data_IF_711401296735
#
_entry.id   IF_711401296735
#
_cell.length_a   1.000
_cell.length_b   1.000
_cell.length_c   1.000
_cell.angle_alpha   90.00
_cell.angle_beta   90.00
_cell.angle_gamma   90.00
#
_symmetry.space_group_name_H-M   'P 1'
#
loop_
_entity.id
_entity.type
_entity.pdbx_description
1 polymer ?
#
# COMPACT_ATOMS: atom_id res chain seq x y z
N UNK A 1 -34.68 24.58 5.76
CA UNK A 1 -33.43 25.18 4.30
C UNK A 1 -32.70 26.35 4.80
N UNK A 2 -31.66 26.15 3.91
CA UNK A 2 -30.22 26.68 4.17
C UNK A 2 -30.53 28.62 4.47
N UNK A 3 -31.62 29.00 4.22
CA UNK A 3 -31.59 30.29 4.44
C UNK A 3 -32.08 30.21 6.01
N UNK A 4 -33.10 29.37 7.00
CA UNK A 4 -33.66 29.64 8.06
C UNK A 4 -31.99 29.69 9.28
N UNK A 5 -31.05 28.89 8.75
CA UNK A 5 -29.92 28.55 9.42
C UNK A 5 -28.83 30.21 9.59
N UNK A 6 -29.39 30.82 7.94
CA UNK A 6 -28.13 31.77 7.57
C UNK A 6 -29.09 33.38 8.84
N UNK A 7 -30.37 33.34 8.50
CA UNK A 7 -31.06 34.19 9.68
C UNK A 7 -30.86 34.16 11.17
N UNK A 8 -30.60 32.86 11.57
CA UNK A 8 -30.27 32.36 12.92
C UNK A 8 -28.86 33.02 13.10
N UNK A 9 -27.95 32.50 12.43
CA UNK A 9 -26.45 33.32 12.26
C UNK A 9 -26.18 34.92 12.28
N UNK A 10 -27.10 35.27 11.85
CA UNK A 10 -27.27 36.75 11.82
C UNK A 10 -27.74 37.18 13.08
N UNK A 11 -29.05 36.72 13.61
CA UNK A 11 -29.47 36.87 14.95
C UNK A 11 -28.81 36.89 16.15
N UNK A 12 -27.34 36.41 15.96
CA UNK A 12 -27.00 35.81 17.02
C UNK A 12 -24.95 36.52 16.85
N UNK A 13 -25.42 37.04 16.40
CA UNK A 13 -24.10 37.91 15.82
C UNK A 13 -22.68 37.04 15.55
N UNK A 14 -22.75 36.10 14.61
CA UNK A 14 -21.65 35.00 14.78
C UNK A 14 -21.48 35.42 12.79
N UNK A 15 -20.20 35.27 12.99
CA UNK A 15 -19.68 35.30 11.22
C UNK A 15 -20.36 34.16 10.62
N UNK A 16 -21.16 34.57 9.40
CA UNK A 16 -22.03 33.78 8.23
C UNK A 16 -20.23 33.25 7.43
N UNK A 17 -20.86 31.58 7.17
CA UNK A 17 -19.79 30.99 6.10
C UNK A 17 -19.53 31.64 5.21
N UNK A 18 -18.52 32.50 4.91
CA UNK A 18 -18.67 33.35 3.74
C UNK A 18 -18.25 31.95 2.61
N UNK A 19 -18.87 32.22 1.32
CA UNK A 19 -19.20 30.91 0.03
C UNK A 19 -17.59 31.79 -0.62
N UNK A 20 -16.41 30.88 -0.34
CA UNK A 20 -15.43 30.38 -1.02
C UNK A 20 -15.84 29.96 -2.25
N UNK A 21 -16.08 30.77 -3.02
CA UNK A 21 -15.90 31.08 -5.00
C UNK A 21 -14.04 30.37 -5.04
N UNK A 22 -13.61 29.42 -4.95
CA UNK A 22 -12.27 28.85 -5.27
C UNK A 22 -12.97 27.12 -5.93
N UNK A 23 -12.68 27.17 -6.97
CA UNK A 23 -12.89 25.79 -7.73
C UNK A 23 -11.45 25.15 -7.71
N UNK A 24 -11.25 24.40 -6.53
CA UNK A 24 -10.15 23.56 -6.73
C UNK A 24 -11.00 22.14 -6.96
N UNK A 25 -11.66 21.88 -7.95
CA UNK A 25 -12.55 20.65 -7.97
C UNK A 25 -11.81 19.75 -8.24
N UNK A 26 -11.43 18.52 -7.45
CA UNK A 26 -10.55 17.36 -7.69
C UNK A 26 -10.93 16.61 -8.83
N UNK A 27 -9.69 16.50 -9.90
CA UNK A 27 -10.20 15.70 -11.36
C UNK A 27 -11.11 14.69 -11.50
N UNK A 28 -12.34 14.97 -11.63
CA UNK A 28 -13.10 13.59 -11.37
C UNK A 28 -13.76 13.35 -12.88
N UNK A 29 -13.69 12.20 -13.18
CA UNK A 29 -13.88 11.78 -14.57
C UNK A 29 -15.51 11.40 -13.98
N UNK A 30 -16.24 11.46 -14.90
CA UNK A 30 -17.79 11.21 -15.16
C UNK A 30 -17.70 9.37 -14.95
N UNK A 31 -18.49 8.95 -13.71
CA UNK A 31 -19.48 7.39 -13.92
C UNK A 31 -19.70 6.77 -15.15
N UNK A 32 -20.09 7.55 -16.60
CA UNK A 32 -20.36 7.49 -17.78
C UNK A 32 -19.04 7.29 -18.48
N UNK A 33 -18.20 8.08 -18.24
CA UNK A 33 -17.09 8.33 -18.89
C UNK A 33 -15.67 7.42 -18.37
N UNK A 34 -15.59 6.84 -17.30
CA UNK A 34 -15.40 5.70 -16.46
C UNK A 34 -15.74 4.20 -17.37
N UNK A 35 -17.33 4.25 -17.14
CA UNK A 35 -17.35 2.60 -17.78
C UNK A 35 -17.19 3.24 -18.90
N UNK A 36 -17.41 4.05 -20.18
CA UNK A 36 -17.05 3.94 -21.59
C UNK A 36 -15.70 3.81 -21.76
N UNK A 37 -14.30 4.18 -20.88
CA UNK A 37 -13.00 3.80 -20.98
C UNK A 37 -12.65 2.36 -20.68
N UNK A 38 -13.17 1.95 -19.45
CA UNK A 38 -13.17 0.47 -19.24
C UNK A 38 -13.47 -0.17 -21.03
N UNK A 39 -14.65 -0.02 -21.11
CA UNK A 39 -15.69 -0.72 -22.52
C UNK A 39 -14.78 -0.73 -23.23
N UNK A 40 -14.35 0.35 -23.76
CA UNK A 40 -13.57 0.38 -24.91
C UNK A 40 -11.94 0.24 -25.10
N UNK A 41 -11.81 -0.01 -23.86
CA UNK A 41 -10.39 -1.18 -23.91
C UNK A 41 -10.51 -2.94 -24.17
N UNK A 42 -11.80 -3.24 -23.73
CA UNK A 42 -12.42 -4.47 -23.80
C UNK A 42 -12.49 -4.84 -25.31
N UNK A 43 -13.18 -3.59 -26.14
CA UNK A 43 -13.83 -3.84 -26.91
C UNK A 43 -13.43 -2.96 -28.81
N UNK A 44 -12.30 -1.94 -28.52
CA UNK A 44 -11.62 -1.30 -28.83
C UNK A 44 -10.55 -1.55 -29.77
N UNK A 45 -9.99 -1.36 -30.86
CA UNK A 45 -8.79 -1.21 -31.00
C UNK A 45 -7.46 -0.13 -30.47
N UNK A 46 -6.26 -0.67 -30.45
CA UNK A 46 -5.23 -0.25 -29.86
C UNK A 46 -5.51 1.46 -30.55
N UNK A 47 -5.53 2.14 -31.04
CA UNK A 47 -5.70 3.34 -31.91
C UNK A 47 -6.58 3.90 -31.41
N UNK A 48 -8.05 3.53 -31.27
CA UNK A 48 -9.32 3.92 -30.58
C UNK A 48 -8.89 4.02 -29.10
N UNK A 49 -8.07 2.80 -28.09
CA UNK A 49 -8.48 2.99 -27.14
C UNK A 49 -7.17 4.00 -26.46
N UNK A 50 -5.82 3.96 -27.10
CA UNK A 50 -5.07 5.22 -26.76
C UNK A 50 -5.30 6.52 -26.96
N UNK A 51 -6.02 6.73 -27.77
CA UNK A 51 -6.73 8.27 -27.97
C UNK A 51 -7.81 8.21 -26.55
N UNK A 52 -8.30 7.66 -26.16
CA UNK A 52 -9.10 7.79 -25.13
C UNK A 52 -8.39 7.84 -24.44
N UNK A 53 -7.49 7.14 -23.89
CA UNK A 53 -6.36 7.23 -22.63
C UNK A 53 -5.85 8.53 -22.62
N UNK A 54 -5.41 8.70 -23.96
CA UNK A 54 -4.62 10.42 -23.98
C UNK A 54 -5.42 11.31 -24.04
N UNK A 55 -6.81 11.49 -23.90
CA UNK A 55 -7.43 12.15 -23.91
C UNK A 55 -8.21 12.37 -22.28
N UNK A 56 -7.52 11.77 -21.27
CA UNK A 56 -7.94 12.20 -19.78
C UNK A 56 -7.44 13.41 -19.42
N UNK A 57 -7.99 13.63 -18.27
CA UNK A 57 -7.44 15.31 -17.70
C UNK A 57 -5.79 15.36 -17.35
N UNK A 58 -5.40 16.49 -17.68
CA UNK A 58 -3.65 16.33 -17.40
C UNK A 58 -3.95 15.96 -15.65
N UNK A 59 -4.16 16.22 -15.04
CA UNK A 59 -4.50 15.90 -13.30
C UNK A 59 -4.35 14.52 -13.56
N UNK A 60 -5.14 13.76 -13.79
CA UNK A 60 -4.88 11.83 -14.18
C UNK A 60 -3.90 11.47 -14.76
N UNK A 61 -3.16 12.48 -15.69
CA UNK A 61 -1.69 12.26 -16.15
C UNK A 61 -0.93 12.64 -15.49
N UNK A 62 -0.57 13.37 -14.39
CA UNK A 62 0.33 13.60 -13.47
C UNK A 62 0.35 12.45 -12.13
N UNK A 63 -0.48 11.74 -12.34
CA UNK A 63 -1.01 10.20 -11.16
C UNK A 63 0.45 9.35 -11.36
N UNK A 64 1.30 8.59 -10.60
CA UNK A 64 1.95 7.72 -11.24
C UNK A 64 1.65 6.16 -11.38
N UNK A 65 0.29 6.04 -10.99
CA UNK A 65 -0.17 4.70 -11.34
C UNK A 65 -0.65 4.84 -12.96
N UNK A 66 -1.28 6.39 -13.58
CA UNK A 66 -1.61 6.40 -14.37
C UNK A 66 -0.41 6.23 -15.61
N UNK A 67 1.00 6.68 -15.11
CA UNK A 67 2.08 6.60 -15.97
C UNK A 67 2.19 5.14 -15.96
N UNK A 68 2.37 4.86 -15.25
CA UNK A 68 2.75 2.87 -15.23
C UNK A 68 1.87 2.13 -15.86
N UNK A 69 0.38 2.57 -15.89
CA UNK A 69 -0.69 1.79 -17.01
C UNK A 69 -0.24 2.28 -17.93
N UNK A 70 0.23 3.30 -18.65
CA UNK A 70 0.35 3.81 -19.93
C UNK A 70 1.62 2.96 -20.44
N UNK A 71 2.58 2.84 -19.57
CA UNK A 71 3.96 2.19 -20.50
C UNK A 71 3.26 0.35 -20.19
N UNK A 72 2.29 -0.27 -19.21
CA UNK A 72 1.66 -1.25 -19.37
C UNK A 72 0.93 -1.73 -20.26
N UNK A 73 0.26 -0.64 -21.02
CA UNK A 73 -0.87 -0.73 -21.78
C UNK A 73 -0.17 -0.67 -23.40
N UNK A 74 1.17 0.23 -24.00
CA UNK A 74 2.15 -0.41 -24.75
C UNK A 74 2.07 -1.55 -24.92
N UNK A 75 3.32 -2.04 -23.74
CA UNK A 75 3.79 -3.31 -23.53
C UNK A 75 2.55 -4.40 -23.90
N UNK A 76 1.15 -4.56 -23.63
CA UNK A 76 -0.22 -4.96 -23.94
C UNK A 76 -0.18 -5.12 -25.32
N UNK A 77 -0.49 -3.81 -25.90
CA UNK A 77 -0.81 -4.40 -27.43
C UNK A 77 0.24 -4.88 -28.14
N UNK A 78 1.66 -4.91 -27.42
CA UNK A 78 2.59 -5.73 -28.53
C UNK A 78 2.43 -6.88 -28.33
N UNK A 79 2.05 -7.04 -27.10
CA UNK A 79 2.00 -8.45 -26.87
C UNK A 79 0.62 -9.17 -27.94
N UNK A 80 -0.43 -8.58 -27.72
CA UNK A 80 -1.91 -8.51 -28.35
C UNK A 80 -1.22 -9.12 -29.65
N UNK A 81 -1.15 -8.05 -30.78
CA UNK A 81 -0.43 -8.13 -31.54
C UNK A 81 0.70 -9.31 -32.32
N UNK A 82 1.39 -9.56 -31.28
CA UNK A 82 2.77 -10.40 -31.44
C UNK A 82 1.50 -12.08 -31.68
N UNK A 83 0.67 -12.13 -30.70
CA UNK A 83 0.03 -13.38 -30.61
C UNK A 83 -0.57 -13.32 -32.06
N UNK A 84 -1.39 -12.33 -32.63
CA UNK A 84 -2.10 -12.37 -33.61
C UNK A 84 -1.80 -12.72 -34.83
N UNK A 85 -0.21 -12.16 -35.22
CA UNK A 85 1.12 -12.92 -36.16
C UNK A 85 1.43 -13.97 -35.79
N UNK A 86 1.18 -14.82 -34.40
CA UNK A 86 1.75 -16.15 -34.28
C UNK A 86 0.52 -17.25 -35.13
N UNK A 87 -0.69 -16.67 -34.83
CA UNK A 87 -1.90 -17.21 -35.26
C UNK A 87 -2.32 -17.34 -37.15
N UNK A 88 -1.33 -16.20 -37.37
CA UNK A 88 -1.87 -16.70 -39.15
C UNK A 88 -0.74 -17.00 -40.20
N UNK A 89 0.15 -17.39 -39.45
CA UNK A 89 1.20 -18.04 -40.26
C UNK A 89 1.04 -19.76 -40.91
N UNK A 90 -0.29 -20.01 -40.60
CA UNK A 90 -0.36 -21.51 -41.49
C UNK A 90 -1.20 -21.37 -43.18
N UNK A 91 -1.80 -20.26 -43.68
CA UNK A 91 -1.66 -19.79 -44.83
C UNK A 91 -0.99 -18.85 -45.21
N UNK A 92 -0.58 -19.27 -46.87
CA UNK A 92 0.52 -18.35 -47.48
C UNK A 92 1.55 -18.30 -47.02
N UNK A 93 2.54 -18.42 -48.19
CA UNK A 93 3.93 -18.31 -48.67
C UNK A 93 3.54 -17.02 -49.65
N UNK A 94 4.26 -15.91 -49.04
CA UNK A 94 4.91 -14.97 -49.99
C UNK A 94 5.39 -13.75 -49.41
N UNK A 95 7.03 -13.76 -49.67
CA UNK A 95 7.79 -13.18 -49.33
C UNK A 95 7.39 -11.47 -49.75
N UNK A 96 7.03 -10.66 -48.82
CA UNK A 96 7.77 -8.91 -48.63
C UNK A 96 8.01 -8.53 -47.31
N UNK A 97 9.44 -8.74 -46.61
CA UNK A 97 9.93 -8.16 -45.41
C UNK A 97 10.17 -6.35 -46.63
N UNK A 98 9.35 -5.56 -45.81
CA UNK A 98 9.38 -3.97 -46.51
C UNK A 98 8.09 -3.46 -46.20
N UNK A 99 8.19 -2.71 -45.43
CA UNK A 99 8.35 -1.31 -45.20
C UNK A 99 7.32 -0.56 -44.80
N UNK A 100 6.99 0.17 -43.87
CA UNK A 100 6.03 1.34 -43.50
C UNK A 100 5.10 0.08 -42.51
N UNK A 101 5.76 -0.49 -41.31
CA UNK A 101 4.30 -0.13 -40.32
C UNK A 101 4.41 0.74 -39.46
N UNK A 102 4.06 2.11 -39.79
CA UNK A 102 4.48 3.61 -38.68
C UNK A 102 3.06 3.09 -37.87
N UNK A 103 2.34 2.47 -37.81
CA UNK A 103 1.16 1.94 -37.53
C UNK A 103 0.88 0.78 -36.43
N UNK A 104 2.33 0.32 -36.03
CA UNK A 104 2.13 -1.13 -34.99
C UNK A 104 2.17 -0.85 -33.96
N UNK A 105 1.64 -1.48 -33.26
CA UNK A 105 2.11 -1.69 -31.42
C UNK A 105 3.70 -1.50 -31.36
N UNK A 106 4.39 -2.17 -32.03
CA UNK A 106 5.75 -1.84 -31.63
C UNK A 106 6.60 -0.95 -32.04
N UNK A 107 6.35 -0.65 -33.36
CA UNK A 107 6.46 1.06 -33.79
C UNK A 107 6.38 2.12 -32.37
N UNK A 108 4.83 1.92 -31.91
CA UNK A 108 4.48 2.88 -30.96
C UNK A 108 4.78 2.82 -29.65
N UNK A 109 5.04 1.71 -29.30
CA UNK A 109 6.15 1.46 -27.83
C UNK A 109 7.50 2.00 -28.21
N UNK A 110 8.16 1.86 -29.73
CA UNK A 110 9.40 2.46 -29.51
C UNK A 110 9.76 3.73 -29.56
N UNK A 111 8.54 4.67 -30.15
CA UNK A 111 8.50 5.99 -29.87
C UNK A 111 8.17 6.35 -28.49
N UNK A 112 6.80 5.58 -28.08
CA UNK A 112 6.85 6.32 -26.31
C UNK A 112 8.24 5.86 -25.40
N UNK A 113 8.75 4.73 -25.96
CA UNK A 113 10.24 4.79 -25.37
C UNK A 113 11.39 5.68 -25.58
N UNK A 114 11.36 6.11 -26.48
CA UNK A 114 12.52 7.38 -27.03
C UNK A 114 11.48 8.56 -26.39
N UNK A 115 10.34 9.05 -26.73
CA UNK A 115 10.27 9.89 -25.68
C UNK A 115 9.70 9.98 -24.35
N UNK A 116 9.55 9.18 -23.75
CA UNK A 116 9.16 9.13 -22.16
C UNK A 116 10.26 7.89 -21.56
N UNK A 117 10.52 7.43 -21.97
CA UNK A 117 11.22 6.20 -21.77
C UNK A 117 11.89 6.39 -20.36
N UNK A 118 13.16 7.20 -20.30
CA UNK A 118 13.16 8.35 -19.59
C UNK A 118 12.99 8.06 -18.15
N UNK A 119 11.73 8.30 -17.85
CA UNK A 119 11.07 8.43 -17.00
C UNK A 119 10.68 7.28 -15.90
N UNK A 120 11.32 5.98 -16.76
CA UNK A 120 10.64 4.55 -16.63
C UNK A 120 12.13 3.71 -16.16
N UNK A 121 13.17 4.56 -16.82
CA UNK A 121 14.47 3.64 -16.53
C UNK A 121 15.26 3.29 -15.63
N UNK A 122 14.57 4.29 -14.27
CA UNK A 122 15.41 4.01 -12.65
C UNK A 122 13.96 2.91 -11.85
N UNK A 123 12.96 2.74 -12.41
CA UNK A 123 12.53 1.34 -12.40
C UNK A 123 12.41 -0.09 -12.35
N UNK A 124 13.57 -0.78 -11.94
CA UNK A 124 13.89 -1.98 -12.34
C UNK A 124 12.70 -3.06 -12.86
N UNK A 125 11.23 -2.77 -12.38
CA UNK A 125 10.34 -3.43 -13.15
C UNK A 125 9.99 -3.10 -14.47
N UNK A 126 10.45 -2.21 -15.05
CA UNK A 126 10.73 -1.75 -16.40
C UNK A 126 10.93 -1.84 -17.31
N UNK A 127 12.53 -1.99 -17.19
CA UNK A 127 13.78 -2.69 -17.80
C UNK A 127 13.73 -3.82 -18.65
N UNK A 128 12.82 -4.77 -18.58
CA UNK A 128 13.14 -5.75 -18.97
C UNK A 128 12.12 -5.29 -20.68
N UNK A 129 11.05 -4.91 -20.48
CA UNK A 129 10.68 -4.42 -21.57
C UNK A 129 10.54 -3.26 -22.57
N UNK A 130 11.51 -2.99 -22.29
CA UNK A 130 12.75 -1.70 -23.07
C UNK A 130 13.50 -2.33 -24.35
N UNK A 131 13.36 -3.38 -24.43
CA UNK A 131 14.36 -4.01 -25.23
C UNK A 131 13.08 -4.60 -26.41
N UNK A 132 11.81 -5.26 -25.70
CA UNK A 132 10.84 -5.58 -26.72
C UNK A 132 10.57 -4.98 -27.71
N UNK A 133 10.57 -3.52 -28.07
CA UNK A 133 10.61 -3.27 -29.17
C UNK A 133 11.42 -3.44 -30.64
N UNK A 134 12.54 -4.16 -29.98
CA UNK A 134 14.15 -4.32 -30.80
C UNK A 134 14.39 -5.66 -30.70
N UNK A 135 13.42 -6.32 -30.03
CA UNK A 135 13.65 -7.73 -30.53
C UNK A 135 13.02 -8.25 -31.81
N UNK A 136 13.72 -9.02 -32.55
CA UNK A 136 12.67 -9.47 -34.02
C UNK A 136 11.57 -10.83 -33.93
N UNK A 137 11.80 -11.54 -32.73
CA UNK A 137 11.01 -12.50 -32.54
C UNK A 137 10.64 -11.92 -30.70
N UNK A 138 9.60 -11.53 -30.08
CA UNK A 138 9.69 -11.51 -29.06
C UNK A 138 9.18 -12.73 -28.02
N UNK A 139 8.36 -13.62 -29.41
CA UNK A 139 7.83 -14.84 -28.43
C UNK A 139 8.61 -15.93 -28.48
N UNK A 140 9.54 -16.23 -29.76
CA UNK A 140 10.58 -17.15 -29.20
C UNK A 140 11.74 -16.75 -28.19
N UNK A 141 11.98 -15.85 -27.87
CA UNK A 141 12.76 -15.10 -27.04
C UNK A 141 12.98 -15.92 -25.27
N UNK A 142 13.59 -16.22 -24.64
CA UNK A 142 13.64 -16.60 -23.34
C UNK A 142 12.96 -16.29 -22.22
N UNK A 143 13.34 -14.65 -22.49
CA UNK A 143 13.04 -13.85 -21.08
C UNK A 143 11.99 -13.29 -21.55
N UNK A 144 11.19 -13.36 -22.65
CA UNK A 144 9.65 -12.94 -22.72
C UNK A 144 8.69 -14.00 -23.24
N UNK A 145 9.59 -15.32 -23.01
CA UNK A 145 8.90 -16.78 -23.31
C UNK A 145 7.27 -16.58 -21.89
N UNK A 146 7.71 -15.99 -20.74
CA UNK A 146 6.41 -16.17 -19.61
C UNK A 146 5.74 -14.68 -20.02
N UNK A 147 6.07 -13.59 -20.89
CA UNK A 147 5.01 -12.69 -20.63
C UNK A 147 4.08 -12.83 -21.96
N UNK A 148 4.17 -13.95 -22.85
CA UNK A 148 3.27 -14.65 -23.79
C UNK A 148 2.33 -15.89 -23.47
N UNK A 149 2.75 -16.27 -22.16
CA UNK A 149 3.15 -17.55 -21.70
C UNK A 149 1.85 -17.19 -20.85
N UNK A 150 0.16 -17.41 -21.24
CA UNK A 150 -0.99 -17.57 -20.25
C UNK A 150 -1.63 -16.57 -20.04
N UNK A 151 -3.09 -16.40 -20.24
CA UNK A 151 -3.71 -15.04 -20.01
C UNK A 151 -3.76 -14.09 -18.54
N UNK A 152 -2.70 -14.81 -17.90
CA UNK A 152 -2.41 -14.12 -16.48
C UNK A 152 -2.09 -12.69 -16.18
N UNK A 153 -1.46 -12.20 -17.38
CA UNK A 153 -0.29 -10.84 -16.99
C UNK A 153 -1.71 -10.16 -17.70
N UNK A 154 -2.29 -10.27 -18.74
CA UNK A 154 -3.61 -9.44 -19.29
C UNK A 154 -4.50 -9.50 -18.52
N UNK A 155 -5.19 -10.31 -17.54
CA UNK A 155 -5.93 -10.46 -16.52
C UNK A 155 -5.78 -9.60 -15.72
N UNK A 156 -4.41 -9.76 -15.08
CA UNK A 156 -4.34 -8.57 -14.29
C UNK A 156 -4.03 -7.22 -14.30
N UNK A 157 -3.50 -7.05 -15.60
CA UNK A 157 -3.56 -5.57 -16.43
C UNK A 157 -5.06 -5.41 -16.37
N UNK A 158 -6.10 -5.68 -16.84
CA UNK A 158 -7.14 -5.09 -17.23
C UNK A 158 -7.91 -4.93 -15.66
N UNK A 159 -7.79 -5.74 -14.65
CA UNK A 159 -8.08 -5.49 -13.49
C UNK A 159 -7.45 -4.14 -12.68
N UNK A 160 -6.31 -3.85 -12.71
CA UNK A 160 -5.44 -2.50 -12.69
C UNK A 160 -5.51 -1.47 -13.04
N UNK A 161 -6.35 -1.27 -14.79
CA UNK A 161 -6.81 -0.59 -14.92
C UNK A 161 -8.22 -0.04 -14.38
N UNK A 162 -8.77 -1.08 -14.63
CA UNK A 162 -10.30 -0.91 -14.13
C UNK A 162 -10.41 -0.51 -12.62
N UNK A 163 -9.79 -0.68 -11.54
CA UNK A 163 -9.60 -0.38 -10.17
C UNK A 163 -8.88 1.10 -10.46
N UNK A 164 -8.23 1.05 -11.40
CA UNK A 164 -7.16 2.65 -10.99
C UNK A 164 -8.76 3.67 -12.15
N UNK A 165 -9.53 3.58 -12.79
CA UNK A 165 -10.64 4.25 -13.44
C UNK A 165 -11.44 4.54 -12.39
N UNK A 166 -12.24 3.35 -11.86
CA UNK A 166 -12.63 3.66 -10.94
C UNK A 166 -12.74 4.57 -9.46
N UNK A 167 -11.43 4.04 -9.33
CA UNK A 167 -11.12 4.97 -8.38
C UNK A 167 -10.80 6.70 -8.53
N UNK A 168 -10.70 7.18 -9.81
CA UNK A 168 -11.01 8.37 -10.25
C UNK A 168 -12.13 8.50 -10.51
N UNK A 169 -13.09 7.43 -10.71
CA UNK A 169 -14.58 8.24 -10.59
C UNK A 169 -15.22 8.39 -9.12
N UNK A 170 -14.54 7.53 -8.37
CA UNK A 170 -15.22 7.80 -6.74
C UNK A 170 -14.58 8.50 -5.81
N UNK A 171 -13.07 8.37 -5.86
CA UNK A 171 -12.55 9.29 -4.63
C UNK A 171 -12.56 10.91 -5.59
N UNK A 172 -12.96 11.56 -4.47
CA UNK A 172 -12.71 13.23 -4.87
C UNK A 172 -11.22 13.94 -4.09
N UNK A 173 -10.40 12.82 -3.60
CA UNK A 173 -9.07 13.21 -2.88
C UNK A 173 -8.08 12.69 -3.75
N UNK A 174 -7.96 12.41 -5.20
CA UNK A 174 -6.76 12.09 -5.99
C UNK A 174 -6.28 13.50 -5.37
N UNK A 175 -4.91 13.11 -4.48
CA UNK A 175 -3.99 13.95 -3.61
C UNK A 175 -3.29 14.45 -5.04
N UNK A 176 -3.42 15.14 -5.99
CA UNK A 176 -2.45 16.47 -6.69
C UNK A 176 -1.48 16.67 -5.71
N UNK A 177 -0.35 16.64 -5.88
CA UNK A 177 0.65 17.28 -5.23
C UNK A 177 1.29 18.31 -6.08
N UNK A 178 0.24 19.49 -6.15
CA UNK A 178 1.09 20.90 -6.25
C UNK A 178 2.02 21.47 -5.70
N UNK A 179 3.02 21.40 -5.59
CA UNK A 179 4.26 22.44 -4.99
C UNK A 179 3.60 23.97 -4.89
N UNK A 180 3.88 24.58 -3.42
CA UNK A 180 3.47 25.86 -2.98
C UNK A 180 1.82 25.80 -2.39
N UNK A 181 1.93 26.17 -1.32
CA UNK A 181 1.03 27.27 -1.06
C UNK A 181 1.19 27.50 0.71
N UNK A 182 1.55 28.72 1.08
CA UNK A 182 2.11 29.41 2.36
C UNK A 182 1.44 29.60 3.09
N UNK A 183 -0.14 29.47 3.33
CA UNK A 183 -1.10 30.01 4.47
C UNK A 183 -1.23 28.88 5.28
N UNK A 184 -1.92 27.59 4.85
CA UNK A 184 -2.20 26.64 5.42
C UNK A 184 -1.08 26.35 6.76
N UNK A 185 0.14 26.99 6.33
CA UNK A 185 1.44 26.48 7.40
C UNK A 185 1.28 27.61 8.86
N UNK A 186 0.65 28.46 8.79
CA UNK A 186 0.48 29.40 9.90
C UNK A 186 0.13 28.83 11.32
N UNK A 187 -1.18 27.78 11.05
CA UNK A 187 -2.09 26.91 12.32
C UNK A 187 -1.34 25.93 12.62
N UNK A 188 -0.76 25.27 11.20
CA UNK A 188 -0.07 23.89 11.82
C UNK A 188 1.20 24.23 12.13
N UNK A 189 1.89 25.49 11.37
CA UNK A 189 3.14 25.76 12.31
C UNK A 189 2.79 25.95 13.91
N UNK A 190 1.97 26.64 14.42
CA UNK A 190 1.58 27.25 15.48
C UNK A 190 1.63 25.98 16.72
N UNK A 191 0.40 24.50 16.00
CA UNK A 191 0.80 23.28 16.68
C UNK A 191 2.07 22.55 16.74
N UNK A 192 2.53 22.56 15.73
CA UNK A 192 3.95 21.68 15.48
C UNK A 192 4.60 22.88 16.54
N UNK A 193 4.98 23.93 16.60
CA UNK A 193 5.71 25.18 17.36
C UNK A 193 5.46 25.08 18.89
N UNK A 194 4.05 24.36 19.30
CA UNK A 194 3.60 23.93 20.57
C UNK A 194 4.36 22.63 20.56
N UNK A 195 4.21 22.10 20.24
CA UNK A 195 4.64 20.24 20.13
C UNK A 195 6.06 19.99 20.16
N UNK A 196 6.82 20.92 19.07
CA UNK A 196 8.10 21.47 19.31
C UNK A 196 9.24 22.13 20.42
N UNK A 197 7.78 22.41 21.07
CA UNK A 197 8.25 23.70 22.23
C UNK A 197 7.92 22.48 23.50
N UNK A 198 7.35 21.50 23.30
CA UNK A 198 7.05 20.33 24.32
C UNK A 198 7.85 19.44 24.71
N UNK A 199 8.25 19.62 23.37
CA UNK A 199 9.27 18.27 22.87
C UNK A 199 11.12 18.35 22.78
N UNK A 200 10.96 19.98 23.60
CA UNK A 200 12.46 20.55 23.05
C UNK A 200 13.30 19.87 24.32
N UNK A 201 12.52 19.68 25.52
CA UNK A 201 13.61 19.37 26.89
C UNK A 201 13.86 17.75 26.59
N UNK A 202 13.19 17.28 26.03
CA UNK A 202 13.04 15.43 25.46
C UNK A 202 14.31 15.95 24.48
N UNK A 203 14.29 16.61 23.67
CA UNK A 203 15.60 16.44 22.24
C UNK A 203 16.43 16.17 22.88
N UNK A 204 16.64 17.30 23.82
CA UNK A 204 18.00 18.00 24.74
C UNK A 204 18.07 16.64 25.12
N UNK A 205 17.75 15.86 26.59
CA UNK A 205 17.85 14.78 26.97
C UNK A 205 18.41 13.98 26.32
N UNK A 206 17.59 13.07 25.62
CA UNK A 206 18.04 12.44 23.96
C UNK A 206 19.36 12.68 23.96
N UNK A 207 20.19 13.90 23.53
CA UNK A 207 21.49 14.35 22.68
C UNK A 207 22.08 14.13 23.62
N UNK A 208 21.94 14.60 24.93
CA UNK A 208 22.80 14.29 26.31
C UNK A 208 22.96 12.75 26.41
N UNK A 209 21.96 11.55 27.13
CA UNK A 209 22.14 10.74 26.69
C UNK A 209 22.70 10.15 25.64
N UNK A 210 22.83 10.21 24.48
CA UNK A 210 23.50 10.20 23.40
C UNK A 210 25.05 10.01 24.01
N UNK A 211 25.29 11.62 23.98
CA UNK A 211 26.41 12.10 24.51
C UNK A 211 27.20 11.16 25.34
N UNK A 212 26.69 10.57 26.34
CA UNK A 212 26.99 9.77 27.49
C UNK A 212 27.51 8.09 27.35
N UNK A 213 26.43 7.93 26.26
CA UNK A 213 26.55 6.90 25.87
C UNK A 213 27.58 6.57 24.76
N UNK A 214 28.21 8.05 23.88
CA UNK A 214 29.09 7.91 23.32
C UNK A 214 30.29 7.77 23.85
N UNK A 215 30.52 8.73 25.10
CA UNK A 215 31.44 8.75 25.46
C UNK A 215 31.64 7.62 26.50
N UNK A 216 30.90 6.86 27.13
CA UNK A 216 30.92 5.75 27.88
C UNK A 216 31.95 4.64 26.63
N UNK A 217 31.20 4.54 25.20
CA UNK A 217 31.93 3.78 24.32
C UNK A 217 33.22 4.16 24.08
N UNK A 218 33.73 5.41 24.23
CA UNK A 218 35.37 5.43 24.35
C UNK A 218 35.86 5.65 25.09
N UNK A 219 35.54 4.93 26.75
CA UNK A 219 36.02 5.03 27.58
C UNK A 219 36.61 6.62 28.63
N UNK A 220 35.54 6.97 28.63
CA UNK A 220 35.78 8.23 29.21
C UNK A 220 34.55 8.19 29.69
N UNK A 221 34.66 9.01 31.46
CA UNK A 221 33.92 8.76 32.39
C UNK A 221 32.90 9.51 32.29
N UNK A 222 31.63 8.99 32.45
CA UNK A 222 30.14 9.43 32.57
C UNK A 222 30.21 10.26 33.76
N UNK A 223 29.56 11.64 33.70
CA UNK A 223 28.95 12.05 35.00
C UNK A 223 27.54 11.50 35.06
N UNK A 224 27.81 10.65 35.90
CA UNK A 224 26.14 10.15 36.16
C UNK A 224 25.05 11.15 36.91
N UNK A 225 25.77 12.23 37.72
CA UNK A 225 24.76 13.07 38.35
C UNK A 225 23.99 13.98 37.72
N UNK A 226 24.90 14.71 36.98
CA UNK A 226 24.50 15.77 35.80
C UNK A 226 23.38 15.29 35.03
N UNK A 227 24.03 13.70 34.09
CA UNK A 227 22.30 13.04 33.60
C UNK A 227 21.35 12.89 34.64
N UNK A 228 21.18 12.45 35.98
CA UNK A 228 19.98 12.09 36.63
C UNK A 228 19.23 13.27 36.86
N UNK A 229 19.98 14.46 37.27
CA UNK A 229 19.05 16.12 37.10
C UNK A 229 18.85 16.44 36.09
N UNK A 230 19.09 16.06 34.78
CA UNK A 230 18.26 16.77 33.67
C UNK A 230 17.03 15.86 33.34
N UNK A 231 17.22 14.64 33.66
CA UNK A 231 15.98 13.27 33.82
C UNK A 231 14.98 14.02 34.57
N UNK A 232 15.72 14.30 35.62
CA UNK A 232 14.10 14.46 36.87
C UNK A 232 13.84 15.47 36.50
N UNK A 233 14.32 16.68 35.75
CA UNK A 233 13.72 18.64 35.34
C UNK A 233 13.02 17.68 33.98
N UNK A 234 12.93 16.99 33.54
CA UNK A 234 11.94 16.70 32.32
C UNK A 234 10.52 15.50 33.14
N UNK A 235 10.76 14.90 34.11
CA UNK A 235 9.84 14.57 34.93
C UNK A 235 9.00 15.58 35.50
N UNK A 236 9.54 16.17 36.28
CA UNK A 236 8.77 17.78 37.00
C UNK A 236 8.00 18.42 35.91
N UNK A 237 8.47 18.41 35.29
CA UNK A 237 7.64 19.63 33.81
C UNK A 237 6.49 18.74 33.60
N UNK A 238 5.93 17.56 33.91
CA UNK A 238 5.23 16.45 33.36
C UNK A 238 3.88 16.09 34.17
N UNK A 239 4.63 16.24 35.46
CA UNK A 239 3.89 16.29 36.59
C UNK A 239 2.32 17.40 36.94
N UNK A 240 2.47 18.93 36.24
CA UNK A 240 1.96 19.63 36.39
C UNK A 240 0.48 19.38 35.51
N UNK A 241 1.03 18.10 34.44
CA UNK A 241 -0.78 17.63 33.57
C UNK A 241 -1.16 16.82 33.77
N UNK A 242 -1.25 15.79 35.18
CA UNK A 242 -1.84 14.42 35.38
C UNK A 242 -3.70 14.62 35.38
N UNK A 243 -3.87 16.03 35.53
CA UNK A 243 -5.40 16.19 35.91
C UNK A 243 -6.22 15.90 34.03
N UNK A 244 -5.07 15.61 33.23
CA UNK A 244 -6.41 15.48 31.96
C UNK A 244 -6.20 14.28 31.45
N UNK A 245 -5.87 12.95 32.69
CA UNK A 245 -6.26 11.22 32.47
C UNK A 245 -7.72 10.75 32.12
N UNK A 246 -8.67 11.88 31.78
CA UNK A 246 -9.97 11.00 31.37
C UNK A 246 -10.43 11.34 29.71
N UNK A 247 -9.16 11.37 29.09
CA UNK A 247 -9.62 11.49 27.86
C UNK A 247 -8.64 11.06 26.64
N UNK A 248 -7.94 10.08 27.03
CA UNK A 248 -7.13 9.46 26.08
C UNK A 248 -7.25 7.73 25.57
N UNK A 249 -8.06 7.14 25.84
CA UNK A 249 -8.89 6.14 25.74
C UNK A 249 -9.05 5.96 23.86
N UNK A 250 -9.79 7.10 23.39
CA UNK A 250 -10.60 7.51 21.91
C UNK A 250 -9.52 7.52 21.20
N UNK A 251 -8.21 8.19 21.31
CA UNK A 251 -7.07 8.06 20.77
C UNK A 251 -6.00 7.17 20.32
N UNK A 252 -6.34 6.21 21.37
CA UNK A 252 -5.73 4.89 21.26
C UNK A 252 -6.28 3.76 20.27
N UNK A 253 -7.41 3.77 20.95
CA UNK A 253 -8.57 3.05 19.85
C UNK A 253 -8.96 3.29 18.40
N UNK A 254 -9.07 4.58 17.79
CA UNK A 254 -8.61 5.00 16.56
C UNK A 254 -6.96 4.83 15.84
N UNK A 255 -6.30 4.87 16.49
CA UNK A 255 -4.76 4.53 16.16
C UNK A 255 -4.85 2.54 15.63
N UNK A 256 -5.66 1.54 16.67
CA UNK A 256 -5.76 0.54 16.58
C UNK A 256 -6.83 0.51 15.17
N UNK A 257 -7.70 0.93 15.37
CA UNK A 257 -9.01 0.95 13.78
C UNK A 257 -7.91 1.17 12.47
N UNK A 258 -7.14 2.14 12.65
CA UNK A 258 -6.75 2.56 11.32
C UNK A 258 -5.57 1.71 11.09
N UNK A 259 -4.71 0.50 11.67
CA UNK A 259 -3.96 0.07 12.02
C UNK A 259 -4.55 -1.63 11.11
N UNK A 260 -5.78 -2.21 11.89
CA UNK A 260 -6.91 -2.91 11.54
C UNK A 260 -7.32 -2.73 10.00
N UNK A 261 -7.92 -1.38 9.46
CA UNK A 261 -7.95 -1.08 8.23
C UNK A 261 -7.43 -1.14 7.33
N UNK A 262 -6.14 -0.70 7.62
CA UNK A 262 -4.59 -0.98 6.31
C UNK A 262 -4.28 -1.85 6.64
N UNK A 263 -4.64 -3.12 7.17
CA UNK A 263 -3.91 -4.31 7.27
C UNK A 263 -5.06 -5.53 6.34
N UNK A 264 -6.12 -4.62 6.69
CA UNK A 264 -7.31 -5.61 5.45
C UNK A 264 -7.42 -4.64 4.29
N UNK A 265 -7.56 -3.41 4.28
CA UNK A 265 -7.97 -2.78 2.86
C UNK A 265 -7.02 -2.21 2.24
N UNK A 266 -5.59 -1.83 3.13
CA UNK A 266 -4.73 -1.58 2.25
C UNK A 266 -4.21 -1.75 1.11
N UNK A 267 -3.62 -0.55 -0.14
CA UNK A 267 -2.96 -1.13 -1.22
C UNK A 267 -1.45 -2.04 -1.13
N UNK A 268 -1.17 -1.22 -0.05
CA UNK A 268 0.71 -1.48 -0.14
C UNK A 268 1.20 -2.61 0.41
N UNK A 269 1.48 -3.64 -0.40
CA UNK A 269 1.71 -4.75 0.56
C UNK A 269 3.20 -4.31 1.24
N UNK A 270 3.63 -3.13 1.25
CA UNK A 270 5.12 -2.83 1.84
C UNK A 270 4.47 -2.04 3.21
N UNK A 271 3.26 -1.63 3.12
CA UNK A 271 3.06 -1.01 4.30
C UNK A 271 2.36 -2.23 5.39
N UNK A 272 1.87 -3.10 4.74
CA UNK A 272 1.17 -4.42 5.22
C UNK A 272 2.60 -4.83 6.32
N UNK A 273 3.49 -5.52 5.36
CA UNK A 273 4.53 -5.89 5.83
C UNK A 273 5.03 -4.91 7.15
N UNK A 274 4.95 -4.06 6.94
CA UNK A 274 5.76 -3.15 8.06
C UNK A 274 5.19 -2.95 9.24
N UNK A 275 3.63 -2.97 8.90
CA UNK A 275 2.61 -3.40 10.14
C UNK A 275 2.57 -4.35 11.02
N UNK A 276 2.83 -5.50 10.04
CA UNK A 276 2.99 -7.19 10.63
C UNK A 276 4.26 -6.95 11.00
N UNK A 277 5.53 -6.44 10.82
CA UNK A 277 6.70 -6.93 11.07
C UNK A 277 6.88 -5.85 12.69
N UNK A 278 6.04 -4.70 12.70
CA UNK A 278 5.96 -3.70 13.67
C UNK A 278 5.42 -4.64 15.12
N UNK A 279 3.79 -5.33 14.80
CA UNK A 279 3.58 -5.91 15.86
C UNK A 279 4.69 -6.88 16.32
N UNK A 280 5.16 -8.17 15.16
CA UNK A 280 5.82 -9.62 15.57
C UNK A 280 6.99 -8.33 16.81
N UNK A 281 7.22 -7.36 16.48
CA UNK A 281 8.55 -6.87 17.66
C UNK A 281 7.95 -6.55 18.48
N UNK A 282 6.93 -6.14 18.71
CA UNK A 282 6.03 -5.87 20.11
C UNK A 282 5.95 -7.04 20.78
N UNK A 283 5.44 -7.97 20.33
CA UNK A 283 5.08 -9.00 20.56
C UNK A 283 6.93 -9.77 20.81
N UNK A 284 7.81 -10.06 20.56
CA UNK A 284 9.10 -10.93 20.53
C UNK A 284 9.89 -10.06 21.56
N UNK A 285 10.10 -8.22 21.24
CA UNK A 285 11.27 -7.88 21.78
C UNK A 285 10.75 -6.33 22.61
N UNK A 286 9.30 -6.20 22.93
CA UNK A 286 9.19 -5.30 23.84
C UNK A 286 8.88 -5.95 25.04
N UNK A 287 8.75 -4.77 26.24
CA UNK A 287 8.35 -5.38 27.59
C UNK A 287 6.82 -5.87 27.74
N UNK A 288 6.08 -5.36 26.68
CA UNK A 288 4.73 -5.08 27.38
C UNK A 288 4.00 -6.02 26.36
N UNK A 289 4.43 -7.45 26.33
CA UNK A 289 4.26 -8.28 24.84
C UNK A 289 2.47 -8.44 25.33
N UNK A 290 2.37 -9.10 26.77
CA UNK A 290 0.88 -9.11 27.62
C UNK A 290 -0.15 -8.01 26.85
N UNK A 291 -0.13 -6.93 27.25
CA UNK A 291 -0.53 -5.99 26.45
C UNK A 291 -1.17 -5.65 25.12
N UNK A 292 0.51 -5.92 24.51
CA UNK A 292 -0.31 -6.26 22.62
C UNK A 292 -0.78 -7.33 22.49
N UNK A 293 -0.87 -8.46 23.36
CA UNK A 293 -1.77 -9.65 23.14
C UNK A 293 -3.30 -9.53 23.08
N UNK A 294 -3.47 -8.63 23.99
CA UNK A 294 -4.57 -8.48 24.99
C UNK A 294 -5.28 -7.22 23.77
N UNK A 295 -4.59 -6.03 23.41
CA UNK A 295 -4.96 -5.13 22.41
C UNK A 295 -5.33 -5.90 21.14
N UNK A 296 -4.91 -6.60 20.23
CA UNK A 296 -5.00 -7.63 19.27
C UNK A 296 -6.34 -8.05 19.44
N UNK A 297 -6.33 -8.93 20.19
CA UNK A 297 -7.69 -9.49 20.83
C UNK A 297 -8.78 -8.77 20.95
N UNK A 298 -8.59 -7.53 22.02
CA UNK A 298 -10.03 -6.59 21.99
C UNK A 298 -10.22 -5.95 21.00
N UNK A 299 -9.61 -5.72 20.00
CA UNK A 299 -9.97 -5.18 18.44
C UNK A 299 -10.78 -6.23 17.68
N UNK A 300 -9.99 -7.38 17.85
CA UNK A 300 -9.80 -8.12 16.56
C UNK A 300 -9.00 -8.27 15.49
N UNK A 301 -7.91 -7.75 15.62
CA UNK A 301 -6.83 -6.66 14.84
C UNK A 301 -6.75 -7.71 13.57
N UNK A 302 -6.71 -8.98 13.41
CA UNK A 302 -6.71 -10.09 12.38
C UNK A 302 -8.06 -10.32 11.51
N UNK A 303 -9.17 -9.87 12.37
CA UNK A 303 -10.23 -9.73 11.72
C UNK A 303 -10.90 -11.44 11.98
N UNK A 304 -10.37 -11.83 12.81
CA UNK A 304 -10.63 -13.79 12.73
C UNK A 304 -11.93 -13.92 13.60
N UNK A 305 -12.99 -13.30 14.10
CA UNK A 305 -14.03 -13.48 14.89
C UNK A 305 -15.57 -13.18 13.87
N UNK A 306 -15.04 -12.72 12.50
CA UNK A 306 -16.10 -12.33 11.56
C UNK A 306 -16.42 -12.91 10.84
N UNK A 307 -17.68 -13.42 10.32
CA UNK A 307 -18.01 -14.25 9.47
C UNK A 307 -16.96 -13.88 7.82
N UNK A 308 -16.56 -13.27 7.46
CA UNK A 308 -15.96 -12.26 6.33
C UNK A 308 -14.00 -12.42 6.58
N UNK A 309 -13.18 -13.13 7.36
CA UNK A 309 -12.14 -13.10 7.70
C UNK A 309 -11.16 -14.09 6.76
N UNK A 310 -11.86 -14.57 5.45
CA UNK A 310 -11.08 -14.96 3.84
C UNK A 310 -11.05 -13.62 3.20
N UNK A 311 -11.46 -12.79 3.33
CA UNK A 311 -11.33 -11.10 2.99
C UNK A 311 -10.43 -10.43 3.66
N UNK A 312 -10.02 -10.67 5.07
CA UNK A 312 -8.74 -10.32 5.67
C UNK A 312 -7.40 -9.95 5.05
N UNK A 313 -6.15 -9.94 6.32
CA UNK A 313 -5.02 -10.19 5.73
C UNK A 313 -4.75 -11.97 5.65
N UNK A 314 -5.91 -12.81 5.98
CA UNK A 314 -5.80 -14.47 6.24
C UNK A 314 -5.92 -15.20 4.61
N UNK A 315 -6.51 -14.13 4.02
CA UNK A 315 -6.48 -14.37 2.01
C UNK A 315 -5.19 -14.58 1.53
N UNK A 316 -4.04 -14.16 1.90
CA UNK A 316 -2.29 -14.10 1.69
C UNK A 316 -2.20 -15.31 1.94
N UNK A 317 -2.73 -16.39 2.91
CA UNK A 317 -2.15 -17.63 3.09
C UNK A 317 -3.25 -18.84 1.98
N UNK A 318 -3.60 -18.16 1.29
CA UNK A 318 -4.57 -19.30 0.10
C UNK A 318 -4.49 -18.91 -1.37
N UNK A 319 -2.95 -18.13 -1.21
CA UNK A 319 -2.28 -17.89 -2.54
C UNK A 319 -1.57 -18.78 -2.90
N UNK A 320 -1.55 -19.79 -4.10
CA UNK A 320 -0.88 -20.69 -4.64
C UNK A 320 0.46 -19.98 -5.57
N UNK A 321 0.61 -19.14 -5.79
CA UNK A 321 1.02 -18.53 -7.05
C UNK A 321 2.68 -18.68 -6.71
N UNK A 322 3.38 -19.21 -5.88
CA UNK A 322 4.59 -19.33 -4.97
C UNK A 322 4.62 -18.43 -4.11
N UNK A 323 5.68 -18.46 -3.02
CA UNK A 323 5.87 -17.90 -1.82
C UNK A 323 6.49 -16.51 -1.76
N UNK A 324 4.87 -15.85 -0.81
CA UNK A 324 4.50 -14.64 -0.66
C UNK A 324 5.18 -14.34 0.06
N UNK A 325 6.14 -12.88 0.56
CA UNK A 325 6.74 -12.24 2.39
C UNK A 325 5.59 -11.83 2.77
N UNK A 326 4.06 -11.81 2.28
CA UNK A 326 2.48 -11.57 3.52
C UNK A 326 2.82 -12.89 3.74
N UNK A 327 2.60 -14.02 3.38
CA UNK A 327 2.49 -15.44 3.59
C UNK A 327 3.71 -15.67 5.12
N UNK A 328 4.97 -15.13 4.81
CA UNK A 328 6.03 -15.13 5.87
C UNK A 328 5.73 -14.69 6.91
N UNK A 329 5.50 -13.40 6.55
CA UNK A 329 5.58 -12.65 7.87
C UNK A 329 3.58 -12.61 8.90
N UNK A 330 2.76 -13.35 8.08
CA UNK A 330 1.51 -13.27 8.81
C UNK A 330 2.04 -14.87 9.70
N UNK A 331 2.60 -15.89 8.78
CA UNK A 331 2.93 -17.05 9.51
C UNK A 331 3.87 -17.10 10.55
N UNK A 332 4.91 -16.02 10.77
CA UNK A 332 5.58 -15.91 11.73
C UNK A 332 4.51 -14.96 13.21
N UNK A 333 4.11 -14.15 12.70
CA UNK A 333 3.23 -13.63 14.13
C UNK A 333 2.30 -14.22 13.93
N UNK A 334 1.84 -15.32 13.34
CA UNK A 334 0.71 -16.24 14.42
C UNK A 334 1.40 -17.13 14.90
N UNK A 335 2.79 -18.11 14.30
CA UNK A 335 3.48 -18.71 15.63
C UNK A 335 3.87 -17.46 16.95
N UNK A 336 4.33 -16.47 17.12
CA UNK A 336 4.30 -15.72 17.84
C UNK A 336 3.18 -15.63 18.63
N UNK A 337 2.20 -14.93 18.47
CA UNK A 337 0.92 -15.22 18.80
C UNK A 337 0.85 -16.58 19.55
N UNK A 338 0.84 -17.74 19.17
CA UNK A 338 0.21 -18.55 19.66
C UNK A 338 1.34 -18.96 20.98
N UNK A 339 2.67 -18.59 20.68
CA UNK A 339 3.04 -18.82 22.09
C UNK A 339 2.58 -18.27 23.51
N UNK A 340 1.69 -17.40 23.36
CA UNK A 340 0.75 -16.59 24.25
C UNK A 340 -0.28 -17.37 24.91
N UNK A 341 -0.91 -17.26 26.16
CA UNK A 341 -2.12 -18.41 26.25
C UNK A 341 -3.46 -17.34 25.92
N UNK A 342 -3.60 -15.82 25.85
CA UNK A 342 -4.53 -15.06 25.49
C UNK A 342 -4.45 -15.23 23.64
N UNK A 343 -3.21 -15.31 23.57
CA UNK A 343 -3.01 -15.37 21.82
C UNK A 343 -3.52 -16.70 21.56
N UNK A 344 -2.95 -17.88 21.60
CA UNK A 344 -3.84 -19.69 21.69
C UNK A 344 -5.21 -19.34 21.53
N UNK A 345 -6.07 -18.53 22.64
CA UNK A 345 -7.87 -18.31 22.86
C UNK A 345 -7.87 -17.42 21.56
N UNK A 346 -7.70 -16.03 21.04
CA UNK A 346 -7.73 -15.78 20.35
C UNK A 346 -7.68 -16.63 18.70
N UNK A 347 -6.89 -16.91 18.59
CA UNK A 347 -6.60 -17.58 17.10
C UNK A 347 -7.37 -19.48 17.37
N UNK A 348 -7.22 -19.62 17.89
CA UNK A 348 -8.38 -21.08 18.19
C UNK A 348 -9.72 -20.85 18.31
N UNK A 349 -10.37 -19.53 18.87
CA UNK A 349 -11.36 -18.79 18.67
C UNK A 349 -11.89 -18.62 17.31
N UNK A 350 -11.24 -19.08 16.42
CA UNK A 350 -11.29 -18.82 15.13
C UNK A 350 -11.41 -20.08 14.30
N UNK A 351 -12.51 -20.59 14.30
CA UNK A 351 -12.73 -22.26 13.19
C UNK A 351 -12.31 -22.13 12.03
N UNK A 352 -12.42 -21.12 11.40
CA UNK A 352 -12.28 -20.64 9.60
C UNK A 352 -10.47 -20.84 9.55
N UNK A 353 -10.07 -19.92 10.70
CA UNK A 353 -8.06 -20.33 10.81
C UNK A 353 -7.68 -20.76 10.58
N UNK A 354 -7.95 -21.97 12.10
CA UNK A 354 -7.98 -23.57 11.78
C UNK A 354 -8.04 -23.95 10.84
N UNK A 355 -9.14 -24.14 10.40
CA UNK A 355 -9.15 -25.00 8.97
C UNK A 355 -8.75 -24.38 7.76
N UNK A 356 -8.22 -23.35 7.37
CA UNK A 356 -7.37 -22.49 6.45
C UNK A 356 -5.53 -23.19 6.97
N UNK A 357 -5.13 -23.04 8.07
CA UNK A 357 -3.86 -23.74 8.15
C UNK A 357 -3.85 -25.23 8.08
N UNK A 358 -4.77 -25.81 8.22
CA UNK A 358 -4.80 -27.48 8.33
C UNK A 358 -4.80 -27.31 6.66
N UNK A 359 -6.04 -27.09 6.41
CA UNK A 359 -6.01 -27.43 4.65
C UNK A 359 -4.88 -26.98 3.68
N UNK A 360 -4.29 -26.23 4.06
CA UNK A 360 -3.50 -25.59 3.28
C UNK A 360 -1.71 -26.11 3.83
N UNK A 361 -1.37 -26.45 5.27
CA UNK A 361 -0.93 -27.04 5.10
C UNK A 361 -0.38 -28.67 4.53
N UNK A 362 -1.83 -29.66 4.56
CA UNK A 362 -2.02 -30.70 3.89
C UNK A 362 -1.87 -30.50 2.42
N UNK A 363 -2.56 -29.49 1.86
CA UNK A 363 -2.93 -29.77 0.43
C UNK A 363 -1.95 -29.04 -0.71
N UNK A 364 -1.48 -27.90 0.11
CA UNK A 364 0.09 -26.57 -0.18
C UNK A 364 0.80 -26.87 0.09
N UNK A 365 1.43 -27.77 0.53
CA UNK A 365 3.05 -27.92 0.93
C UNK A 365 3.55 -27.80 -0.25
N UNK A 366 3.46 -28.06 -1.08
CA UNK A 366 4.61 -27.51 -1.98
C UNK A 366 4.77 -25.96 -2.76
N UNK A 367 3.80 -25.27 -2.34
CA UNK A 367 3.54 -23.50 -2.33
C UNK A 367 4.13 -22.46 -1.73
N UNK A 368 4.68 -23.47 -0.36
CA UNK A 368 5.21 -21.96 0.61
C UNK A 368 7.00 -22.52 0.66
N UNK A 369 7.39 -20.92 1.36
CA UNK A 369 8.66 -21.94 1.53
C UNK A 369 8.49 -22.41 2.81
N UNK A 370 9.89 -22.90 3.17
CA UNK A 370 9.92 -23.58 4.44
C UNK A 370 9.81 -23.05 5.66
N UNK A 371 10.23 -21.80 5.54
CA UNK A 371 10.00 -21.14 6.74
C UNK A 371 8.37 -20.75 6.74
N UNK A 372 7.82 -20.88 6.06
CA UNK A 372 6.04 -20.28 5.90
C UNK A 372 5.47 -21.93 6.70
N UNK A 373 6.22 -22.68 6.44
CA UNK A 373 5.86 -24.47 6.29
C UNK A 373 6.10 -24.45 7.55
N UNK A 374 7.18 -24.26 8.77
CA UNK A 374 8.15 -24.32 9.46
C UNK A 374 7.36 -23.42 10.83
N UNK A 375 6.70 -21.96 10.08
CA UNK A 375 6.17 -21.39 11.01
C UNK A 375 4.61 -21.81 11.79
N UNK A 376 3.79 -22.12 10.54
CA UNK A 376 2.36 -22.23 10.64
C UNK A 376 2.48 -23.90 11.22
N UNK A 377 2.99 -24.91 11.10
CA UNK A 377 3.51 -26.45 11.84
C UNK A 377 3.83 -25.75 13.12
N UNK A 378 4.46 -24.79 13.53
CA UNK A 378 4.96 -24.64 14.55
C UNK A 378 3.42 -23.72 15.51
N UNK A 379 2.81 -22.98 15.17
CA UNK A 379 1.37 -22.53 15.29
C UNK A 379 0.27 -23.42 15.66
N UNK A 380 -0.03 -24.58 15.21
CA UNK A 380 -0.45 -25.68 15.07
C UNK A 380 -0.03 -26.73 16.74
N UNK A 381 1.07 -26.82 16.66
CA UNK A 381 1.65 -27.63 18.02
C UNK A 381 1.69 -26.81 18.76
N UNK A 382 1.57 -25.65 18.99
CA UNK A 382 1.35 -24.69 19.91
C UNK A 382 -0.25 -24.32 20.46
N UNK A 383 -1.39 -24.57 19.49
CA UNK A 383 -2.06 -24.34 19.64
C UNK A 383 -3.17 -25.89 20.55
N UNK A 384 -2.25 -27.14 19.76
CA UNK A 384 -2.35 -28.46 20.83
C UNK A 384 -2.04 -28.36 21.99
N UNK A 385 -1.36 -28.12 22.28
CA UNK A 385 -0.63 -27.60 23.79
C UNK A 385 -1.33 -26.46 25.03
N UNK A 386 -2.80 -27.03 25.65
CA UNK A 386 -3.26 -26.41 26.86
C UNK A 386 -2.37 -25.68 27.42
#
# INVERSE_FOLDING_TARGET
TSACFLEECCKLNMPAPSRTTETNVPARISKDRAASVIESFQTASRSTFMKIWDDLPNEIKRIDEYRKLTFYLHVYYTIEECEKRSGKSETCSDSKCGENDEGSAMEAFRTFLVQRGAEFSTKTEFLPYFALPYVFDPMQHPSFKNLFKGNRWCVSLNKRLEDFILDIAINSSIILVPSKDVQKRKLTKKNFKSLYKEYKPLNVLAAELLNALENSIRGQSINLEIILKNCNAVVETNEENEQNLKMVDDGFDLAVYKIKLELRDGNSTKNKLLILQALRWRLTKSENRSDTVAMMKKHDLLDLRKTKADNGIMKWLTMTNGPHPLQQMISRLLNALASFHNGRRYLAGSPFLLRLIVTQTISSQHFWDTITSNMLLGTLQKLSTK
#
